data_IF_467942373000
#
_entry.id   IF_467942373000
#
_cell.length_a   1.000
_cell.length_b   1.000
_cell.length_c   1.000
_cell.angle_alpha   90.00
_cell.angle_beta   90.00
_cell.angle_gamma   90.00
#
_symmetry.space_group_name_H-M   'P 1'
#
loop_
_entity.id
_entity.type
_entity.pdbx_description
1 polymer ?
#
# COMPACT_ATOMS: atom_id res chain seq x y z
N UNK A 1 41.05 2.05 -23.85
CA UNK A 1 40.49 1.12 -24.43
C UNK A 1 39.92 0.80 -23.26
N UNK A 2 38.31 0.83 -24.12
CA UNK A 2 36.87 0.82 -23.64
C UNK A 2 36.74 0.76 -21.73
N UNK A 3 36.20 1.28 -20.99
CA UNK A 3 34.40 1.89 -21.14
C UNK A 3 33.54 0.98 -21.43
N UNK A 4 32.43 1.43 -20.42
CA UNK A 4 31.36 0.64 -20.54
C UNK A 4 30.72 -0.82 -19.93
N UNK A 5 29.88 -1.25 -19.44
CA UNK A 5 28.59 -0.24 -18.56
C UNK A 5 28.18 -0.99 -17.23
N UNK A 6 27.32 -0.54 -16.32
CA UNK A 6 25.89 -0.43 -16.77
C UNK A 6 25.59 0.80 -15.50
N UNK A 7 25.53 1.97 -15.86
CA UNK A 7 24.60 3.23 -15.33
C UNK A 7 23.36 2.62 -15.86
N UNK A 8 22.87 1.11 -14.65
CA UNK A 8 21.29 1.18 -14.64
C UNK A 8 20.60 2.21 -14.83
N UNK A 9 20.06 2.59 -16.41
CA UNK A 9 19.24 3.66 -16.07
C UNK A 9 18.13 4.01 -15.22
N UNK A 10 18.04 4.73 -14.23
CA UNK A 10 16.93 5.09 -13.85
C UNK A 10 15.72 5.57 -14.68
N UNK A 11 15.35 4.85 -15.25
CA UNK A 11 13.70 5.10 -16.20
C UNK A 11 13.11 5.70 -15.48
N UNK A 12 12.48 6.53 -15.85
CA UNK A 12 11.38 7.38 -15.09
C UNK A 12 10.08 6.34 -15.49
N UNK A 13 9.94 5.11 -14.38
CA UNK A 13 8.79 4.45 -14.50
C UNK A 13 7.52 5.25 -14.36
N UNK A 14 7.03 5.05 -15.27
CA UNK A 14 5.17 5.86 -15.24
C UNK A 14 4.78 5.24 -13.45
N UNK A 15 4.44 6.30 -12.95
CA UNK A 15 3.54 6.24 -11.76
C UNK A 15 2.46 5.41 -11.52
N UNK A 16 1.52 5.09 -12.55
CA UNK A 16 1.02 4.30 -12.93
C UNK A 16 1.34 2.42 -12.90
N UNK A 17 2.37 2.59 -13.54
CA UNK A 17 3.17 1.17 -13.64
C UNK A 17 3.52 0.84 -12.62
N UNK A 18 4.00 1.86 -11.28
CA UNK A 18 4.75 1.53 -9.85
C UNK A 18 3.39 1.40 -9.05
N UNK A 19 2.05 1.75 -9.01
CA UNK A 19 1.22 1.64 -8.30
C UNK A 19 0.81 0.37 -8.47
N UNK A 20 0.70 -0.35 -9.92
CA UNK A 20 0.16 -1.92 -10.12
C UNK A 20 1.07 -2.64 -9.78
N UNK A 21 2.82 -2.41 -9.65
CA UNK A 21 3.82 -3.23 -9.31
C UNK A 21 3.68 -3.64 -7.53
N UNK A 22 3.27 -2.38 -7.08
CA UNK A 22 3.23 -2.22 -5.55
C UNK A 22 1.69 -3.28 -5.05
N UNK A 23 0.35 -2.89 -5.82
CA UNK A 23 -0.67 -3.56 -5.53
C UNK A 23 0.02 -5.18 -5.70
N UNK A 24 0.27 -5.54 -6.85
CA UNK A 24 0.85 -7.14 -7.60
C UNK A 24 1.84 -8.00 -6.10
N UNK A 25 2.35 -6.87 -5.73
CA UNK A 25 3.41 -7.56 -4.72
C UNK A 25 2.29 -7.91 -3.66
N UNK A 26 1.69 -7.36 -2.93
CA UNK A 26 0.81 -7.48 -2.02
C UNK A 26 -0.33 -8.93 -1.83
N UNK A 27 -0.11 -8.78 -3.51
CA UNK A 27 -1.26 -9.90 -3.61
C UNK A 27 -0.12 -11.10 -3.36
N UNK A 28 0.88 -11.00 -4.18
CA UNK A 28 2.02 -12.31 -4.52
C UNK A 28 2.62 -12.52 -2.40
N UNK A 29 2.66 -11.68 -1.99
CA UNK A 29 2.48 -11.80 -0.38
C UNK A 29 1.74 -12.90 0.36
N UNK A 30 0.39 -12.32 -0.32
CA UNK A 30 -1.14 -12.83 0.63
C UNK A 30 -1.03 -14.41 -0.14
N UNK A 31 -0.47 -14.27 -1.05
CA UNK A 31 -0.97 -15.99 -1.85
C UNK A 31 0.09 -16.93 -0.98
N UNK A 32 1.64 -16.22 -0.81
CA UNK A 32 2.80 -17.05 -0.44
C UNK A 32 2.36 -17.32 1.64
N UNK A 33 1.76 -16.27 1.76
CA UNK A 33 1.48 -16.72 3.46
C UNK A 33 0.20 -17.06 3.97
N UNK A 34 -1.01 -17.25 2.72
CA UNK A 34 -2.17 -18.01 2.50
C UNK A 34 -2.88 -17.22 3.53
N UNK A 35 -2.92 -16.09 4.43
CA UNK A 35 -3.69 -15.05 5.10
C UNK A 35 -4.69 -14.74 4.51
N UNK A 36 -5.70 -15.10 4.27
CA UNK A 36 -7.31 -14.92 3.88
C UNK A 36 -7.36 -13.86 3.24
N UNK A 37 -7.29 -13.47 2.07
CA UNK A 37 -8.14 -12.07 1.09
C UNK A 37 -9.39 -12.52 1.66
N UNK A 38 -9.67 -11.40 2.43
CA UNK A 38 -11.65 -11.57 2.45
C UNK A 38 -12.17 -12.10 1.11
N UNK A 39 -13.29 -12.57 0.99
CA UNK A 39 -13.83 -12.58 -0.42
C UNK A 39 -14.32 -11.63 -1.75
N UNK A 40 -14.54 -10.02 -0.60
CA UNK A 40 -14.74 -9.08 -1.94
C UNK A 40 -13.45 -8.49 -2.12
N UNK A 41 -12.27 -8.95 -1.21
CA UNK A 41 -11.11 -8.97 -1.75
C UNK A 41 -10.50 -9.66 -3.07
N UNK A 42 -11.12 -10.83 -3.04
CA UNK A 42 -11.31 -11.98 -3.94
C UNK A 42 -11.94 -11.20 -5.29
N UNK A 43 -13.25 -10.70 -4.55
CA UNK A 43 -14.01 -9.98 -5.90
C UNK A 43 -13.51 -9.29 -6.87
N UNK A 44 -13.09 -8.40 -5.87
CA UNK A 44 -12.26 -7.18 -6.85
C UNK A 44 -10.67 -7.53 -7.62
N UNK A 45 -10.15 -8.80 -6.77
CA UNK A 45 -8.58 -9.16 -7.57
C UNK A 45 -9.12 -10.36 -8.75
N UNK A 46 -9.79 -11.11 -8.48
CA UNK A 46 -10.24 -11.57 -9.52
C UNK A 46 -10.69 -11.23 -11.16
N UNK A 47 -11.45 -9.72 -10.83
CA UNK A 47 -11.90 -9.02 -11.96
C UNK A 47 -10.62 -8.44 -12.51
N UNK A 48 -9.28 -8.14 -11.73
CA UNK A 48 -8.19 -8.03 -12.83
C UNK A 48 -7.26 -8.88 -12.77
N UNK A 49 -7.36 -10.17 -12.17
CA UNK A 49 -6.27 -11.80 -12.07
C UNK A 49 -7.09 -11.95 -14.05
N UNK A 50 -8.72 -12.03 -14.27
CA UNK A 50 -8.71 -12.97 -15.08
C UNK A 50 -7.66 -12.73 -16.89
N UNK A 51 -7.09 -11.74 -16.54
CA UNK A 51 -6.24 -11.41 -18.55
C UNK A 51 -4.38 -11.40 -17.41
N UNK A 52 -4.21 -11.57 -16.57
CA UNK A 52 -3.12 -11.53 -16.09
C UNK A 52 -2.07 -12.96 -15.97
N UNK A 53 -0.88 -13.37 -16.36
CA UNK A 53 -0.11 -14.51 -16.17
C UNK A 53 0.46 -14.46 -14.36
N UNK A 54 0.28 -15.41 -13.81
CA UNK A 54 1.19 -15.80 -12.77
C UNK A 54 2.02 -14.35 -12.10
N UNK A 55 1.71 -14.35 -10.63
CA UNK A 55 2.32 -12.72 -10.35
C UNK A 55 4.12 -13.41 -9.95
N UNK A 56 4.75 -13.19 -10.60
CA UNK A 56 6.31 -13.81 -10.05
C UNK A 56 6.82 -12.89 -10.07
N UNK A 57 8.21 -12.95 -8.67
CA UNK A 57 9.21 -12.17 -8.17
C UNK A 57 9.74 -11.51 -9.08
N UNK A 58 9.87 -11.77 -10.88
CA UNK A 58 10.71 -11.17 -11.86
C UNK A 58 9.69 -9.56 -12.05
N UNK A 59 8.20 -9.59 -11.81
CA UNK A 59 7.55 -8.82 -12.33
C UNK A 59 7.50 -7.51 -11.21
N UNK A 60 8.30 -7.18 -10.51
CA UNK A 60 8.91 -6.36 -9.73
C UNK A 60 9.84 -5.81 -9.65
N UNK A 61 10.69 -6.40 -11.00
CA UNK A 61 12.33 -5.83 -11.03
C UNK A 61 12.63 -4.45 -11.14
N UNK A 62 11.37 -3.63 -11.24
CA UNK A 62 11.45 -2.34 -11.18
C UNK A 62 11.50 -1.42 -10.00
N UNK A 63 11.07 -2.32 -8.78
CA UNK A 63 10.89 -2.00 -7.26
C UNK A 63 12.50 -2.26 -6.92
N UNK A 64 13.01 -1.08 -6.33
CA UNK A 64 14.19 -0.86 -5.86
C UNK A 64 14.03 -2.03 -4.77
N UNK A 65 15.61 -2.54 -4.13
CA UNK A 65 15.59 -3.00 -2.89
C UNK A 65 15.10 -2.28 -1.56
N UNK A 66 15.46 -1.21 -2.01
CA UNK A 66 14.67 -0.23 -0.57
C UNK A 66 13.02 -0.16 -0.41
N UNK A 67 12.47 -0.18 -1.91
CA UNK A 67 11.30 -0.07 -1.97
C UNK A 67 10.54 -1.40 -1.37
N UNK A 68 11.22 -2.67 -1.28
CA UNK A 68 10.92 -3.73 -1.52
C UNK A 68 10.87 -4.01 0.25
N UNK A 69 11.90 -3.53 0.94
CA UNK A 69 11.70 -3.80 2.13
C UNK A 69 10.67 -2.73 3.10
N UNK A 70 10.94 -1.64 2.68
CA UNK A 70 9.50 -0.35 2.81
C UNK A 70 8.32 -1.59 2.80
N UNK A 71 7.71 -2.44 1.81
CA UNK A 71 6.79 -3.07 1.68
C UNK A 71 6.82 -4.06 2.47
N UNK A 72 7.82 -4.90 2.55
CA UNK A 72 7.86 -5.85 3.09
C UNK A 72 7.57 -5.27 4.89
N UNK A 73 8.15 -4.33 5.46
CA UNK A 73 7.81 -3.75 6.75
C UNK A 73 6.67 -3.42 7.00
N UNK A 74 5.62 -2.94 5.64
CA UNK A 74 4.06 -2.71 5.69
C UNK A 74 3.29 -4.13 5.46
N UNK A 75 3.99 -5.11 5.20
CA UNK A 75 3.01 -6.26 4.84
C UNK A 75 3.76 -6.96 6.70
N UNK A 76 4.31 -7.12 7.14
CA UNK A 76 4.68 -7.64 8.28
C UNK A 76 3.88 -7.07 9.44
N UNK A 77 3.84 -5.40 9.54
CA UNK A 77 2.92 -5.09 10.58
C UNK A 77 1.71 -5.05 10.04
N UNK A 78 1.16 -5.02 9.02
CA UNK A 78 -0.82 -4.76 8.54
C UNK A 78 -1.41 -5.65 8.01
N UNK A 79 -0.37 -6.64 7.29
CA UNK A 79 -0.90 -7.60 6.20
C UNK A 79 -1.26 -8.91 7.16
N UNK A 80 -1.36 -8.83 8.46
CA UNK A 80 -2.15 -9.94 9.61
C UNK A 80 -3.63 -9.41 9.81
N UNK A 81 -3.95 -8.04 9.65
CA UNK A 81 -5.43 -8.03 9.64
C UNK A 81 -6.19 -7.68 8.76
N UNK A 82 -7.18 -7.87 8.89
CA UNK A 82 -8.49 -7.60 7.95
C UNK A 82 -8.72 -6.47 7.57
N UNK A 83 -9.65 -6.34 6.80
CA UNK A 83 -10.22 -5.19 6.01
C UNK A 83 -10.98 -3.71 6.99
N UNK A 84 -11.67 -4.82 7.85
CA UNK A 84 -12.31 -3.85 9.38
C UNK A 84 -11.38 -3.38 10.18
N UNK A 85 -10.15 -4.55 10.58
CA UNK A 85 -9.55 -3.86 11.62
C UNK A 85 -8.84 -2.40 11.55
N UNK A 86 -8.28 -3.11 9.72
CA UNK A 86 -7.54 -1.96 9.32
C UNK A 86 -8.33 -0.29 9.18
N UNK A 87 -9.63 -0.53 8.29
CA UNK A 87 -10.48 0.77 8.83
C UNK A 87 -10.85 1.11 9.95
N UNK A 88 -10.92 0.26 10.73
CA UNK A 88 -11.19 0.53 12.36
C UNK A 88 -9.98 1.49 12.92
N UNK A 89 -9.06 1.08 12.58
CA UNK A 89 -7.16 1.86 12.71
C UNK A 89 -7.40 3.19 12.24
N UNK A 90 -7.53 3.30 11.06
CA UNK A 90 -7.92 4.62 10.49
C UNK A 90 -8.78 5.64 10.82
N UNK A 91 -9.98 4.86 11.28
CA UNK A 91 -11.00 5.78 12.15
C UNK A 91 -10.72 6.15 13.16
N UNK A 92 -9.80 5.87 14.43
CA UNK A 92 -8.93 5.75 15.51
C UNK A 92 -8.06 7.32 15.33
N UNK A 93 -7.79 7.63 13.67
CA UNK A 93 -6.37 8.80 13.54
C UNK A 93 -7.39 10.04 13.49
N UNK A 94 -6.56 11.28 14.10
CA UNK A 94 -7.27 12.25 14.58
C UNK A 94 -7.54 13.00 12.96
N UNK A 95 -6.66 12.67 11.63
CA UNK A 95 -6.88 13.46 10.46
C UNK A 95 -7.76 13.10 9.80
N UNK A 96 -8.80 11.19 10.37
CA UNK A 96 -9.82 11.15 9.64
C UNK A 96 -10.78 11.13 9.85
N UNK A 97 -11.06 11.75 12.06
CA UNK A 97 -11.99 12.39 12.51
C UNK A 97 -12.17 13.63 12.24
N UNK A 98 -11.30 14.59 12.14
CA UNK A 98 -11.07 15.74 11.99
C UNK A 98 -12.10 15.90 10.75
N UNK A 99 -11.30 15.11 9.45
CA UNK A 99 -12.08 15.19 7.93
C UNK A 99 -13.36 14.79 8.05
N UNK A 100 -14.34 14.08 9.41
CA UNK A 100 -15.52 13.53 9.29
C UNK A 100 -16.64 14.28 10.69
N UNK A 101 -15.46 15.27 10.75
CA UNK A 101 -16.23 16.01 12.03
C UNK A 101 -17.85 16.84 11.57
N UNK A 102 -18.91 16.18 12.59
CA UNK A 102 -19.88 16.41 12.41
C UNK A 102 -20.72 15.27 11.04
N UNK A 103 -19.96 14.62 10.43
CA UNK A 103 -20.39 13.53 9.74
C UNK A 103 -20.76 11.86 10.51
N UNK A 104 -21.95 11.90 10.51
CA UNK A 104 -22.85 10.57 10.84
C UNK A 104 -22.28 9.74 10.40
N UNK A 105 -21.94 8.65 10.88
CA UNK A 105 -20.84 7.29 11.15
C UNK A 105 -21.39 6.66 9.48
N UNK A 106 -22.46 6.37 9.30
CA UNK A 106 -23.37 5.61 8.32
C UNK A 106 -23.10 6.47 6.79
N UNK A 107 -22.89 8.14 6.68
CA UNK A 107 -22.53 9.07 5.40
C UNK A 107 -21.05 8.99 5.22
N UNK A 108 -21.35 8.70 3.89
CA UNK A 108 -20.10 8.86 3.14
C UNK A 108 -19.62 10.14 3.65
N UNK A 109 -18.22 10.24 3.77
CA UNK A 109 -17.09 11.78 3.61
C UNK A 109 -16.88 12.38 2.20
N UNK A 110 -17.17 12.98 1.88
CA UNK A 110 -16.88 13.85 0.72
C UNK A 110 -15.06 15.03 0.94
N UNK A 111 -14.81 15.02 2.44
CA UNK A 111 -13.92 16.23 2.62
C UNK A 111 -12.80 15.88 2.72
N UNK A 112 -11.76 16.84 2.36
CA UNK A 112 -10.36 16.26 2.07
C UNK A 112 -9.85 15.97 3.36
N UNK A 113 -9.21 14.96 3.72
CA UNK A 113 -8.54 14.79 4.60
C UNK A 113 -6.93 15.87 4.31
N UNK A 114 -7.02 16.66 5.50
CA UNK A 114 -5.79 17.99 5.60
C UNK A 114 -4.20 17.15 5.74
N UNK A 115 -3.48 17.35 4.85
CA UNK A 115 -1.88 16.91 4.67
C UNK A 115 -1.38 17.41 5.90
N UNK A 116 -1.45 18.92 6.23
CA UNK A 116 -1.10 19.43 7.37
C UNK A 116 -1.22 18.77 8.95
N UNK A 117 -2.38 17.69 9.04
CA UNK A 117 -2.80 17.11 9.76
C UNK A 117 -2.31 16.00 9.61
N UNK A 118 -2.39 14.85 9.06
CA UNK A 118 -2.04 13.84 8.75
C UNK A 118 -0.04 13.63 8.67
N UNK A 119 0.43 14.67 8.47
CA UNK A 119 1.35 15.12 8.68
C UNK A 119 1.85 15.20 10.23
N UNK A 120 1.38 15.49 10.82
CA UNK A 120 1.62 16.21 12.27
C UNK A 120 1.11 15.06 13.44
N UNK A 121 0.33 14.37 12.48
CA UNK A 121 -0.34 13.54 13.27
C UNK A 121 0.81 12.42 13.68
N UNK A 122 1.16 12.01 12.28
CA UNK A 122 2.39 11.03 12.22
C UNK A 122 3.65 10.91 12.58
N UNK A 123 4.00 12.42 12.82
CA UNK A 123 5.22 12.95 13.25
C UNK A 123 5.26 12.78 14.95
N UNK A 124 4.15 12.86 15.30
CA UNK A 124 3.84 12.92 16.92
C UNK A 124 3.64 11.46 17.41
N UNK A 125 3.09 10.52 16.21
CA UNK A 125 3.23 8.48 16.23
C UNK A 125 4.84 8.94 16.46
N UNK A 126 5.34 8.94 15.43
CA UNK A 126 6.90 8.59 15.99
C UNK A 126 7.70 9.08 16.55
N UNK A 127 7.34 10.65 17.12
CA UNK A 127 8.62 11.10 18.68
C UNK A 127 8.13 9.75 19.62
N UNK A 128 6.83 9.95 19.70
CA UNK A 128 6.64 8.67 20.56
C UNK A 128 6.92 7.20 20.67
N UNK A 129 7.17 7.02 19.33
CA UNK A 129 8.01 5.21 19.17
C UNK A 129 9.22 5.43 19.13
N UNK A 130 9.63 6.66 19.92
CA UNK A 130 11.25 6.59 19.77
C UNK A 130 12.11 6.58 21.00
#
# INVERSE_FOLDING_TARGET
MEQSSDTVTKAKIDPKDKVIQIARYFVHQNDKDKKGLSPLKLQKLLYFSIEHPEITDEMFGSLLPEEKEVLDMVWNVYGKYDGKYLEMLSHNEEPWQEARRGIETEVPSRNIISPDTMKSYYEQRLKEAQ
#
